data_IF_956952157706
#
_entry.id   IF_956952157706
#
_cell.length_a   1.000
_cell.length_b   1.000
_cell.length_c   1.000
_cell.angle_alpha   90.00
_cell.angle_beta   90.00
_cell.angle_gamma   90.00
#
_symmetry.space_group_name_H-M   'P 1'
#
loop_
_entity.id
_entity.type
_entity.pdbx_description
1 polymer ?
#
# COMPACT_ATOMS: atom_id res chain seq x y z
N UNK A 1 11.19 -22.06 51.79
CA UNK A 1 10.33 -21.13 50.82
C UNK A 1 11.67 -20.47 50.08
N UNK A 2 11.25 -20.42 48.84
CA UNK A 2 12.44 -19.65 47.86
C UNK A 2 11.30 -18.56 46.89
N UNK A 3 11.38 -18.31 47.21
CA UNK A 3 10.96 -16.80 46.24
C UNK A 3 10.60 -17.01 44.82
N UNK A 4 9.84 -16.98 44.36
CA UNK A 4 9.11 -16.73 42.47
C UNK A 4 9.46 -15.55 42.25
N UNK A 5 9.92 -15.14 41.31
CA UNK A 5 10.70 -13.61 40.89
C UNK A 5 9.06 -13.85 39.43
N UNK A 6 8.23 -12.84 39.97
CA UNK A 6 7.46 -11.81 39.21
C UNK A 6 8.27 -11.32 38.37
N UNK A 7 8.49 -11.67 37.53
CA UNK A 7 8.82 -10.58 36.44
C UNK A 7 7.67 -9.91 35.43
N UNK A 8 6.81 -9.51 35.42
CA UNK A 8 6.08 -9.09 34.66
C UNK A 8 7.22 -8.04 33.60
N UNK A 9 7.42 -8.94 32.47
CA UNK A 9 7.62 -8.41 31.06
C UNK A 9 6.69 -7.28 30.69
N UNK A 10 6.41 -6.42 31.00
CA UNK A 10 5.45 -5.61 30.39
C UNK A 10 5.71 -5.38 28.82
N UNK A 11 4.84 -5.72 27.82
CA UNK A 11 4.83 -5.94 26.48
C UNK A 11 5.38 -4.33 25.73
N UNK A 12 6.33 -3.81 26.00
CA UNK A 12 6.98 -3.04 25.84
C UNK A 12 8.08 -3.80 24.87
N UNK A 13 7.71 -3.26 23.48
CA UNK A 13 8.28 -3.31 21.49
C UNK A 13 7.90 -4.57 21.71
N UNK A 14 6.97 -4.26 20.26
CA UNK A 14 6.69 -5.10 19.24
C UNK A 14 8.14 -5.88 19.01
N UNK A 15 8.13 -7.82 19.23
CA UNK A 15 8.85 -8.13 18.95
C UNK A 15 9.71 -8.23 17.41
N UNK A 16 11.24 -7.92 17.33
CA UNK A 16 11.86 -7.67 16.35
C UNK A 16 10.84 -8.47 14.76
N UNK A 17 11.08 -9.97 15.34
CA UNK A 17 10.72 -10.76 14.50
C UNK A 17 8.99 -10.79 14.18
N UNK A 18 8.02 -10.01 14.84
CA UNK A 18 6.73 -9.79 14.96
C UNK A 18 6.80 -8.68 13.78
N UNK A 19 7.86 -7.73 14.01
CA UNK A 19 7.69 -6.44 12.90
C UNK A 19 8.34 -6.52 12.03
N UNK A 20 9.06 -8.06 11.93
CA UNK A 20 9.76 -7.90 10.40
C UNK A 20 8.33 -8.80 9.59
N UNK A 21 7.54 -10.31 10.42
CA UNK A 21 6.77 -10.39 9.84
C UNK A 21 5.44 -9.90 9.04
N UNK A 22 4.90 -8.60 9.97
CA UNK A 22 3.97 -7.43 9.36
C UNK A 22 4.54 -6.59 8.40
N UNK A 23 5.94 -6.41 8.45
CA UNK A 23 7.16 -6.13 7.20
C UNK A 23 6.95 -6.65 5.76
N UNK A 24 6.97 -7.79 6.04
CA UNK A 24 6.59 -8.49 5.07
C UNK A 24 5.35 -8.93 4.25
N UNK A 25 4.62 -8.47 5.25
CA UNK A 25 3.03 -9.01 4.62
C UNK A 25 2.57 -7.87 4.09
N UNK A 26 2.95 -6.39 4.55
CA UNK A 26 2.76 -4.94 4.00
C UNK A 26 3.21 -5.14 2.92
N UNK A 27 4.55 -5.20 2.66
CA UNK A 27 5.05 -6.04 0.75
C UNK A 27 4.38 -6.49 -0.14
N UNK A 28 3.83 -7.49 0.46
CA UNK A 28 3.69 -8.37 -0.22
C UNK A 28 2.01 -7.95 -0.63
N UNK A 29 1.15 -7.30 0.08
CA UNK A 29 0.20 -6.31 -0.09
C UNK A 29 0.40 -5.28 -1.46
N UNK A 30 1.52 -4.58 -1.29
CA UNK A 30 2.17 -3.59 -1.88
C UNK A 30 2.25 -3.92 -3.54
N UNK A 31 2.91 -5.09 -3.20
CA UNK A 31 3.40 -5.95 -4.41
C UNK A 31 1.78 -6.41 -5.23
N UNK A 32 0.68 -7.09 -4.62
CA UNK A 32 0.15 -7.46 -5.46
C UNK A 32 -0.86 -6.38 -5.99
N UNK A 33 -0.61 -5.12 -4.97
CA UNK A 33 -1.85 -3.60 -5.66
C UNK A 33 -0.48 -3.63 -6.42
N UNK A 34 0.49 -3.27 -6.92
CA UNK A 34 1.18 -3.14 -7.76
C UNK A 34 0.94 -3.88 -8.93
N UNK A 35 0.59 -4.97 -9.10
CA UNK A 35 0.62 -6.41 -10.21
C UNK A 35 -0.40 -6.22 -10.77
N UNK A 36 -1.99 -6.12 -9.80
CA UNK A 36 -3.24 -5.92 -10.20
C UNK A 36 -3.66 -4.96 -10.16
N UNK A 37 -3.46 -3.48 -9.53
CA UNK A 37 -3.99 -2.41 -9.84
C UNK A 37 -3.44 -1.44 -10.96
N UNK A 38 -4.27 -0.85 -11.62
CA UNK A 38 -3.91 0.71 -11.90
C UNK A 38 -3.51 1.08 -11.23
N UNK A 39 -2.66 2.41 -11.56
CA UNK A 39 -2.33 3.31 -10.93
C UNK A 39 -2.47 3.99 -10.35
N UNK A 40 -4.12 4.54 -10.68
CA UNK A 40 -5.13 6.02 -10.17
C UNK A 40 -5.75 4.58 -9.05
N UNK A 41 -6.21 3.07 -9.08
CA UNK A 41 -6.67 2.60 -8.42
C UNK A 41 -5.70 2.26 -7.22
N UNK A 42 -4.31 1.90 -7.18
CA UNK A 42 -3.56 1.77 -6.18
C UNK A 42 -3.34 3.22 -5.29
N UNK A 43 -3.27 4.22 -6.25
CA UNK A 43 -3.00 5.52 -5.44
C UNK A 43 -4.74 5.66 -3.99
N UNK A 44 -5.74 5.65 -4.79
CA UNK A 44 -6.73 5.93 -4.34
C UNK A 44 -6.96 4.65 -3.06
N UNK A 45 -6.65 3.57 -2.70
CA UNK A 45 -6.64 2.46 -1.91
C UNK A 45 -5.64 2.95 -0.81
N UNK A 46 -4.61 3.10 -1.21
CA UNK A 46 -3.68 3.84 -0.22
C UNK A 46 -3.96 4.97 0.55
N UNK A 47 -4.31 6.01 0.30
CA UNK A 47 -5.05 7.41 0.45
C UNK A 47 -5.60 6.96 1.41
N UNK A 48 -7.02 5.60 0.86
CA UNK A 48 -8.01 5.95 1.41
C UNK A 48 -8.18 5.04 3.08
N UNK A 49 -7.33 3.99 2.60
CA UNK A 49 -7.74 2.38 3.72
C UNK A 49 -6.16 2.45 4.48
N UNK A 50 -4.92 3.10 3.89
CA UNK A 50 -3.59 3.01 4.61
C UNK A 50 -4.03 4.15 5.17
N UNK A 51 -3.99 5.53 4.72
CA UNK A 51 -3.93 6.81 5.15
C UNK A 51 -5.32 7.36 5.86
N UNK A 52 -6.28 7.04 5.49
CA UNK A 52 -7.43 7.02 6.29
C UNK A 52 -8.29 8.58 6.00
N UNK A 53 -7.27 8.90 4.74
CA UNK A 53 -7.90 10.47 4.33
C UNK A 53 -9.42 10.35 3.73
N UNK A 54 -9.88 11.73 3.44
CA UNK A 54 -11.38 11.81 3.16
C UNK A 54 -11.35 11.44 1.70
N UNK A 55 -12.45 11.27 1.05
CA UNK A 55 -12.33 11.01 -0.15
C UNK A 55 -12.46 12.75 -1.11
N UNK A 56 -13.06 13.31 -0.24
CA UNK A 56 -12.49 15.16 -1.16
C UNK A 56 -11.19 15.34 -0.37
N UNK A 57 -10.09 14.86 -0.05
CA UNK A 57 -9.27 15.41 -0.07
C UNK A 57 -8.25 14.73 -0.70
N UNK A 58 -8.69 13.35 -1.54
CA UNK A 58 -8.05 12.51 -1.90
C UNK A 58 -8.14 13.23 -4.01
N UNK A 59 -9.32 13.57 -3.72
CA UNK A 59 -10.05 13.78 -5.25
C UNK A 59 -9.30 15.14 -4.95
N UNK A 60 -9.27 16.31 -4.37
CA UNK A 60 -8.25 17.41 -4.30
C UNK A 60 -7.12 17.08 -4.82
N UNK A 61 -6.55 16.26 -3.98
CA UNK A 61 -4.73 15.75 -4.82
C UNK A 61 -4.76 15.36 -5.86
N UNK A 62 -6.02 14.20 -6.07
CA UNK A 62 -5.92 13.85 -7.43
C UNK A 62 -6.09 14.66 -8.54
N UNK A 63 -6.45 15.82 -8.67
CA UNK A 63 -7.21 16.72 -9.22
C UNK A 63 -8.27 16.08 -9.89
N UNK A 64 -9.63 15.45 -9.59
CA UNK A 64 -10.15 14.27 -9.81
C UNK A 64 -11.40 14.78 -9.54
N UNK A 65 -12.81 14.00 -9.30
CA UNK A 65 -14.22 14.19 -8.38
C UNK A 65 -14.13 13.09 -7.19
N UNK A 66 -14.86 13.53 -6.59
CA UNK A 66 -15.33 12.52 -5.24
C UNK A 66 -16.17 10.88 -5.81
N UNK A 67 -16.79 11.43 -6.78
CA UNK A 67 -17.32 10.33 -7.60
C UNK A 67 -16.16 9.13 -7.98
N UNK A 68 -15.62 9.82 -8.49
CA UNK A 68 -14.05 9.18 -9.46
C UNK A 68 -12.99 8.53 -8.49
N UNK A 69 -12.77 9.34 -7.44
CA UNK A 69 -12.44 8.16 -6.18
C UNK A 69 -13.39 6.88 -5.86
N UNK A 70 -14.60 7.35 -5.41
CA UNK A 70 -15.47 6.30 -4.44
C UNK A 70 -15.49 5.25 -5.88
N UNK A 71 -15.41 5.24 -7.05
CA UNK A 71 -15.78 4.50 -8.03
C UNK A 71 -14.26 3.99 -8.69
N UNK A 72 -13.35 4.55 -8.49
CA UNK A 72 -11.82 3.70 -8.29
C UNK A 72 -11.50 3.34 -7.11
N UNK A 73 -12.10 3.50 -6.03
CA UNK A 73 -11.57 2.52 -4.83
C UNK A 73 -12.57 1.35 -4.57
N UNK A 74 -13.65 1.21 -5.19
CA UNK A 74 -14.75 -0.21 -5.39
C UNK A 74 -13.84 -1.04 -6.48
N UNK A 75 -13.61 -0.39 -7.23
CA UNK A 75 -13.03 -1.34 -8.61
C UNK A 75 -11.59 -1.91 -8.12
N UNK A 76 -10.69 -1.18 -6.60
CA UNK A 76 -9.79 -1.42 -6.54
C UNK A 76 -9.83 -2.62 -5.88
N UNK A 77 -11.19 -2.56 -4.69
CA UNK A 77 -11.17 -3.67 -4.09
C UNK A 77 -11.60 -5.10 -4.92
N UNK A 78 -12.74 -5.00 -5.39
CA UNK A 78 -12.87 -5.97 -6.58
C UNK A 78 -11.99 -6.94 -7.22
N UNK A 79 -10.90 -5.76 -7.85
CA UNK A 79 -9.69 -6.02 -8.83
C UNK A 79 -8.86 -7.28 -7.32
N UNK A 80 -8.63 -6.48 -6.26
CA UNK A 80 -8.26 -7.42 -4.78
C UNK A 80 -8.71 -8.62 -4.87
N UNK A 81 -9.90 -8.90 -4.58
CA UNK A 81 -10.96 -9.67 -4.31
C UNK A 81 -10.94 -10.87 -5.57
N UNK A 82 -10.70 -10.82 -6.55
CA UNK A 82 -10.65 -11.35 -7.62
C UNK A 82 -8.96 -11.96 -7.60
N UNK A 83 -8.00 -11.06 -7.31
CA UNK A 83 -6.82 -11.42 -7.31
C UNK A 83 -6.84 -12.56 -6.09
N UNK A 84 -7.14 -12.37 -5.13
CA UNK A 84 -7.16 -12.97 -3.70
C UNK A 84 -7.38 -14.53 -4.33
N UNK A 85 -8.52 -15.05 -4.86
CA UNK A 85 -8.72 -16.34 -5.21
C UNK A 85 -8.01 -16.79 -6.25
N UNK A 86 -6.87 -16.02 -7.04
CA UNK A 86 -5.66 -17.02 -7.92
C UNK A 86 -4.20 -17.07 -6.94
N UNK A 87 -4.24 -18.62 -6.52
CA UNK A 87 -2.74 -18.66 -5.72
C UNK A 87 -1.65 -18.02 -6.09
N UNK A 88 -0.32 -17.53 -5.59
CA UNK A 88 -0.13 -16.33 -6.43
C UNK A 88 1.34 -17.38 -6.97
N UNK A 89 0.97 -17.99 -8.01
CA UNK A 89 1.83 -18.64 -8.82
C UNK A 89 1.86 -18.02 -10.01
N UNK A 90 3.11 -17.43 -10.47
CA UNK A 90 3.63 -16.19 -11.01
C UNK A 90 2.48 -15.16 -11.47
N UNK A 91 2.76 -14.29 -10.15
CA UNK A 91 2.65 -12.68 -10.78
C UNK A 91 4.05 -12.27 -11.49
N UNK A 92 3.86 -11.80 -12.58
CA UNK A 92 4.88 -11.61 -13.43
C UNK A 92 5.83 -11.15 -12.61
N UNK A 93 7.09 -11.06 -13.18
CA UNK A 93 8.61 -9.91 -12.14
C UNK A 93 8.07 -8.45 -12.65
N UNK A 94 8.04 -7.73 -11.47
CA UNK A 94 7.97 -6.41 -11.51
C UNK A 94 9.03 -6.15 -12.37
N UNK A 95 8.79 -4.88 -13.29
CA UNK A 95 9.51 -4.14 -14.54
C UNK A 95 10.44 -3.32 -13.37
N UNK A 96 11.95 -2.94 -14.01
CA UNK A 96 12.84 -2.00 -13.24
C UNK A 96 11.93 -0.95 -12.58
N UNK A 97 11.23 -0.45 -13.40
CA UNK A 97 10.69 0.89 -12.82
C UNK A 97 9.62 0.17 -11.66
N UNK A 98 8.59 -0.72 -11.40
CA UNK A 98 8.13 -1.04 -10.73
C UNK A 98 8.57 -1.31 -9.15
N UNK A 99 9.78 -1.85 -9.61
CA UNK A 99 10.69 -2.39 -8.29
C UNK A 99 11.27 -1.18 -7.71
N UNK A 100 11.78 -0.26 -8.64
CA UNK A 100 12.62 0.99 -7.85
C UNK A 100 11.22 1.94 -7.20
N UNK A 101 10.11 1.76 -7.86
CA UNK A 101 8.63 2.24 -6.98
C UNK A 101 8.37 1.66 -5.93
N UNK A 102 8.49 0.42 -5.84
CA UNK A 102 7.92 -0.11 -4.83
C UNK A 102 9.34 -0.07 -3.65
N UNK A 103 10.47 -0.23 -4.01
CA UNK A 103 11.69 0.44 -2.90
C UNK A 103 11.60 1.34 -2.83
N UNK A 104 11.11 2.46 -2.92
CA UNK A 104 10.62 4.19 -2.92
C UNK A 104 9.47 3.96 -1.83
N UNK A 105 8.33 3.24 -2.12
CA UNK A 105 7.26 2.79 -1.49
C UNK A 105 7.39 2.25 -0.26
N UNK A 106 8.10 1.44 0.03
CA UNK A 106 8.54 0.17 1.23
C UNK A 106 9.29 1.21 1.68
N UNK A 107 10.36 2.28 1.26
CA UNK A 107 11.08 3.26 2.02
C UNK A 107 10.84 4.54 2.75
N UNK A 108 9.53 5.00 2.24
CA UNK A 108 8.77 6.25 3.04
C UNK A 108 7.91 5.36 3.69
N UNK A 109 7.25 4.30 3.57
CA UNK A 109 5.98 3.53 4.75
C UNK A 109 7.33 3.18 5.95
N UNK A 110 8.18 2.70 5.65
CA UNK A 110 8.86 2.16 6.88
C UNK A 110 9.63 3.33 7.68
N UNK A 111 10.24 4.69 7.07
CA UNK A 111 10.58 5.94 7.37
C UNK A 111 9.14 6.69 8.31
N UNK A 112 7.54 6.01 7.90
CA UNK A 112 6.73 6.89 8.64
C UNK A 112 6.35 8.02 7.84
N UNK A 113 7.43 8.68 6.53
CA UNK A 113 7.12 9.57 6.06
C UNK A 113 6.07 9.92 5.17
N UNK A 114 5.10 9.98 5.26
CA UNK A 114 3.18 10.36 4.86
C UNK A 114 3.72 11.04 3.69
N UNK A 115 4.60 12.32 3.92
CA UNK A 115 4.54 13.15 3.07
C UNK A 115 5.34 12.56 1.72
N UNK A 116 6.48 11.89 1.86
CA UNK A 116 7.02 11.14 0.60
C UNK A 116 6.12 10.12 0.09
N UNK A 117 5.45 9.32 1.12
CA UNK A 117 4.10 8.12 0.51
C UNK A 117 2.94 9.24 -0.42
N UNK A 118 2.74 10.29 0.24
CA UNK A 118 1.73 10.85 -0.77
C UNK A 118 2.34 11.47 -1.97
N UNK A 119 3.16 12.02 -2.14
CA UNK A 119 4.00 12.54 -2.96
C UNK A 119 3.98 11.21 -4.44
N UNK A 120 4.65 10.43 -3.77
CA UNK A 120 5.01 9.15 -4.35
C UNK A 120 3.56 8.65 -5.49
N UNK A 121 2.13 8.80 -4.48
CA UNK A 121 0.85 8.34 -4.99
C UNK A 121 0.94 9.29 -6.16
N UNK A 122 0.67 10.44 -5.55
CA UNK A 122 0.64 11.84 -6.79
C UNK A 122 1.30 11.47 -8.18
N UNK A 123 2.58 11.24 -7.60
CA UNK A 123 3.04 11.28 -9.30
C UNK A 123 2.64 10.01 -10.02
N UNK A 124 2.96 8.65 -9.37
CA UNK A 124 2.21 7.67 -10.04
C UNK A 124 1.31 7.63 -10.28
N UNK A 125 -0.03 8.24 -10.02
CA UNK A 125 -1.38 8.77 -10.33
C UNK A 125 -1.62 9.33 -11.86
N UNK A 126 -0.67 10.74 -11.70
CA UNK A 126 -1.03 11.60 -13.14
C UNK A 126 0.23 11.48 -13.66
N UNK A 127 1.47 10.64 -13.36
CA UNK A 127 2.32 10.78 -14.60
C UNK A 127 2.27 9.25 -16.19
N UNK A 128 1.20 9.02 -15.66
CA UNK A 128 0.54 7.19 -16.32
C UNK A 128 -0.45 8.10 -17.34
N UNK A 129 -0.39 9.09 -17.98
CA UNK A 129 -1.11 10.11 -18.92
C UNK A 129 -0.98 10.65 -19.81
N UNK A 130 -0.84 9.91 -20.90
CA UNK A 130 -1.83 9.59 -22.12
C UNK A 130 -1.57 7.90 -21.68
N UNK A 131 -2.62 6.80 -22.21
CA UNK A 131 -2.87 5.46 -21.72
C UNK A 131 -1.48 5.17 -23.04
N UNK A 132 -0.59 4.35 -22.27
CA UNK A 132 0.31 3.20 -23.49
C UNK A 132 -1.23 2.13 -23.60
N UNK A 133 -1.78 2.22 -25.00
CA UNK A 133 -2.66 1.77 -25.97
C UNK A 133 -1.54 0.11 -25.58
N UNK A 134 -1.93 -1.04 -24.92
CA UNK A 134 -1.55 -2.26 -24.82
C UNK A 134 -1.89 -3.35 -26.02
#
# INVERSE_FOLDING_TARGET
LEPMPDGRILPSVQDPAEAAVARESVRLAFVAALQHLPPKQRAVLILREVLAWKAAEVAELLETSVASVNSALQRARATLTEAEGRVPDAADPLDEEQQKLLERYVKAFEGYDMAALTALLHEDAVMTMPPFDL
#
